data_IF_848664907179
#
_entry.id   IF_848664907179
#
_cell.length_a   1.000
_cell.length_b   1.000
_cell.length_c   1.000
_cell.angle_alpha   90.00
_cell.angle_beta   90.00
_cell.angle_gamma   90.00
#
_symmetry.space_group_name_H-M   'P 1'
#
loop_
_entity.id
_entity.type
_entity.pdbx_description
1 polymer ?
#
# COMPACT_ATOMS: atom_id res chain seq x y z
N UNK A 1 -5.80 -24.38 -0.88
CA UNK A 1 -6.69 -23.79 0.22
C UNK A 1 -7.70 -23.63 -0.95
N UNK A 2 -9.22 -24.01 -0.35
CA UNK A 2 -10.24 -24.29 -1.40
C UNK A 2 -10.90 -22.89 -1.60
N UNK A 3 -11.35 -22.30 -0.45
CA UNK A 3 -11.80 -21.08 -0.47
C UNK A 3 -10.79 -20.18 0.64
N UNK A 4 -11.07 -18.80 -0.35
CA UNK A 4 -10.77 -17.34 0.69
C UNK A 4 -12.59 -17.02 0.70
N UNK A 5 -12.37 -16.15 2.34
CA UNK A 5 -13.01 -15.44 2.73
C UNK A 5 -13.79 -14.63 1.95
N UNK A 6 -14.74 -14.60 1.67
CA UNK A 6 -15.85 -14.23 0.99
C UNK A 6 -16.69 -12.79 1.62
N UNK A 7 -16.20 -11.26 1.51
CA UNK A 7 -16.39 -10.71 2.44
C UNK A 7 -18.03 -10.09 2.03
N UNK A 8 -18.47 -9.92 3.32
CA UNK A 8 -20.00 -9.22 3.03
C UNK A 8 -20.23 -8.37 3.85
N UNK A 9 -21.06 -7.38 3.22
CA UNK A 9 -21.15 -6.12 3.50
C UNK A 9 -22.81 -6.09 4.24
N UNK A 10 -22.59 -5.70 5.36
CA UNK A 10 -24.33 -5.60 6.54
C UNK A 10 -24.24 -4.41 7.08
N UNK A 11 -25.55 -3.78 7.11
CA UNK A 11 -25.80 -2.38 7.40
C UNK A 11 -25.66 -2.25 8.54
N UNK A 12 -25.42 -1.11 9.65
CA UNK A 12 -24.80 -1.05 11.33
C UNK A 12 -26.29 -0.57 11.42
N UNK A 13 -26.79 0.18 10.75
CA UNK A 13 -28.11 0.67 11.23
C UNK A 13 -29.19 0.40 9.87
N UNK A 14 -30.40 0.71 10.26
CA UNK A 14 -31.91 0.53 9.30
C UNK A 14 -31.32 1.82 8.13
N UNK A 15 -30.90 3.03 8.56
CA UNK A 15 -30.94 3.71 7.81
C UNK A 15 -29.46 3.56 6.73
N UNK A 16 -28.34 2.72 7.23
CA UNK A 16 -27.56 1.89 6.22
C UNK A 16 -28.04 0.71 5.40
N UNK A 17 -29.21 0.57 5.40
CA UNK A 17 -29.21 -0.77 4.60
C UNK A 17 -29.50 0.08 3.00
N UNK A 18 -29.61 0.82 2.57
CA UNK A 18 -29.79 1.43 1.06
C UNK A 18 -28.57 1.27 0.25
N UNK A 19 -27.66 1.67 1.39
CA UNK A 19 -25.91 1.99 0.86
C UNK A 19 -25.20 0.63 1.13
N UNK A 20 -25.56 -0.33 1.53
CA UNK A 20 -25.33 -1.38 1.79
C UNK A 20 -25.41 -2.35 1.04
N UNK A 21 -26.77 -2.35 0.26
CA UNK A 21 -26.58 -2.91 -1.34
C UNK A 21 -25.87 -3.31 -2.38
N UNK A 22 -25.87 -1.56 -2.78
CA UNK A 22 -24.56 -1.25 -3.88
C UNK A 22 -22.80 -1.79 -3.80
N UNK A 23 -23.06 -1.58 -2.40
CA UNK A 23 -21.45 -2.01 -1.76
C UNK A 23 -21.12 -3.57 -1.92
N UNK A 24 -22.33 -4.28 -1.78
CA UNK A 24 -22.92 -5.61 -2.05
C UNK A 24 -22.42 -6.88 -2.91
N UNK A 25 -22.92 -5.61 -4.11
CA UNK A 25 -22.86 -6.21 -5.41
C UNK A 25 -21.20 -5.81 -6.16
N UNK A 26 -20.90 -4.46 -5.68
CA UNK A 26 -19.77 -3.96 -6.04
C UNK A 26 -18.41 -4.57 -5.58
N UNK A 27 -18.06 -4.91 -4.67
CA UNK A 27 -17.50 -5.71 -3.95
C UNK A 27 -16.70 -6.73 -4.92
N UNK A 28 -17.44 -7.86 -4.94
CA UNK A 28 -16.58 -9.04 -5.30
C UNK A 28 -16.35 -8.95 -6.67
N UNK A 29 -16.97 -7.97 -7.48
CA UNK A 29 -16.29 -7.42 -8.93
C UNK A 29 -15.17 -6.78 -8.56
N UNK A 30 -15.12 -6.09 -7.39
CA UNK A 30 -13.39 -5.36 -7.45
C UNK A 30 -12.31 -6.26 -6.93
N UNK A 31 -12.84 -7.35 -6.06
CA UNK A 31 -12.01 -8.38 -5.85
C UNK A 31 -11.69 -9.05 -6.98
N UNK A 32 -12.66 -9.66 -7.84
CA UNK A 32 -12.37 -10.87 -9.10
C UNK A 32 -11.59 -9.54 -10.19
N UNK A 33 -11.66 -8.23 -10.52
CA UNK A 33 -10.81 -7.98 -11.01
C UNK A 33 -9.55 -7.55 -10.61
N UNK A 34 -9.04 -7.08 -9.48
CA UNK A 34 -7.95 -7.51 -8.99
C UNK A 34 -7.07 -8.94 -8.29
N UNK A 35 -7.72 -10.21 -8.68
CA UNK A 35 -7.34 -11.61 -8.88
C UNK A 35 -6.82 -11.41 -7.45
N UNK A 36 -7.96 -11.21 -6.56
CA UNK A 36 -7.73 -11.40 -4.74
C UNK A 36 -7.83 -12.38 -4.51
N UNK A 37 -8.15 -13.98 -5.29
CA UNK A 37 -8.01 -14.83 -4.51
C UNK A 37 -6.53 -15.20 -4.72
N UNK A 38 -5.51 -14.81 -5.54
CA UNK A 38 -4.55 -15.05 -5.44
C UNK A 38 -3.04 -14.29 -4.35
N UNK A 39 -3.83 -13.41 -4.08
CA UNK A 39 -3.32 -12.07 -3.56
C UNK A 39 -3.54 -13.12 -2.18
N UNK A 40 -4.80 -13.77 -1.91
CA UNK A 40 -5.45 -14.03 -0.65
C UNK A 40 -4.20 -15.28 -0.35
N UNK A 41 -4.34 -15.91 -1.23
CA UNK A 41 -3.30 -17.44 -1.21
C UNK A 41 -1.91 -16.96 -1.03
N UNK A 42 -1.05 -15.74 -1.88
CA UNK A 42 0.06 -15.54 -1.64
C UNK A 42 0.32 -14.80 -0.06
N UNK A 43 -0.42 -14.06 0.54
CA UNK A 43 -0.01 -13.84 1.50
C UNK A 43 -0.59 -14.94 3.00
N UNK A 44 -1.48 -15.73 2.54
CA UNK A 44 -1.52 -17.15 3.31
C UNK A 44 0.23 -17.82 3.66
N UNK A 45 0.48 -18.14 2.07
CA UNK A 45 2.05 -18.30 1.82
C UNK A 45 3.61 -17.38 2.77
N UNK A 46 2.99 -16.12 2.67
CA UNK A 46 3.99 -15.15 3.48
C UNK A 46 3.77 -14.69 5.02
N UNK A 47 2.66 -15.18 5.21
CA UNK A 47 1.93 -15.28 6.81
C UNK A 47 2.48 -16.47 7.55
N UNK A 48 2.77 -17.74 6.60
CA UNK A 48 2.94 -19.12 6.94
C UNK A 48 4.66 -18.65 7.24
N UNK A 49 5.57 -18.43 6.37
CA UNK A 49 6.90 -18.33 6.52
C UNK A 49 7.29 -16.99 7.61
N UNK A 50 6.74 -16.56 7.50
CA UNK A 50 7.54 -15.07 8.35
C UNK A 50 6.31 -14.67 9.41
N UNK A 51 5.24 -14.91 10.00
CA UNK A 51 4.15 -14.80 10.77
C UNK A 51 3.97 -13.84 10.13
N UNK A 52 3.69 -13.11 9.62
CA UNK A 52 2.89 -11.80 8.93
C UNK A 52 2.93 -11.47 7.51
N UNK A 53 2.01 -11.17 7.12
CA UNK A 53 1.94 -10.60 5.80
C UNK A 53 0.97 -9.48 5.66
N UNK A 54 1.28 -8.32 4.62
CA UNK A 54 0.58 -7.28 4.28
C UNK A 54 0.00 -7.34 3.00
N UNK A 55 -1.18 -6.73 2.80
CA UNK A 55 -1.60 -6.12 1.45
C UNK A 55 -2.36 -4.76 1.84
N UNK A 56 -1.98 -4.20 0.51
CA UNK A 56 -2.60 -2.69 0.48
C UNK A 56 -3.66 -2.61 -0.72
N UNK A 57 -4.45 -1.58 -0.39
CA UNK A 57 -5.88 -1.34 -1.10
C UNK A 57 -5.07 0.36 -1.36
N UNK A 58 -5.02 0.75 -3.14
CA UNK A 58 -4.51 1.74 -3.77
C UNK A 58 -5.56 2.31 -4.66
N UNK A 59 -5.59 3.22 -5.12
CA UNK A 59 -6.34 3.64 -6.40
C UNK A 59 -5.22 3.71 -7.73
N UNK A 60 -5.10 3.62 -8.38
CA UNK A 60 -4.53 3.34 -9.52
C UNK A 60 -4.86 4.38 -10.88
N UNK A 61 -4.93 5.24 -10.57
CA UNK A 61 -5.79 6.46 -12.29
C UNK A 61 -5.66 5.81 -13.50
N UNK A 62 -4.78 4.39 -13.53
CA UNK A 62 -4.26 4.38 -15.29
C UNK A 62 -5.20 3.19 -15.43
N UNK A 63 -5.72 2.67 -14.57
CA UNK A 63 -6.43 1.74 -15.13
C UNK A 63 -7.79 2.09 -15.37
N UNK A 64 -8.59 1.36 -16.22
CA UNK A 64 -9.90 1.55 -17.37
C UNK A 64 -9.69 2.85 -17.83
N UNK A 65 -8.29 2.71 -18.94
CA UNK A 65 -8.61 3.19 -19.72
C UNK A 65 -8.13 5.13 -19.18
N UNK A 66 -7.85 5.33 -18.15
CA UNK A 66 -7.49 6.87 -17.28
C UNK A 66 -8.41 6.95 -16.04
N UNK A 67 -9.71 6.38 -16.55
CA UNK A 67 -10.44 6.66 -15.04
C UNK A 67 -10.58 6.15 -13.98
N UNK A 68 -9.46 5.35 -13.66
CA UNK A 68 -9.21 4.54 -12.22
C UNK A 68 -9.50 3.83 -11.56
N UNK A 69 -9.20 2.92 -11.14
CA UNK A 69 -9.86 2.04 -10.10
C UNK A 69 -9.34 1.37 -9.00
N UNK A 70 -9.45 0.59 -8.08
CA UNK A 70 -8.77 0.32 -6.99
C UNK A 70 -7.92 -0.83 -7.60
N UNK A 71 -6.63 -1.09 -6.82
CA UNK A 71 -5.59 -1.75 -6.64
C UNK A 71 -4.72 -2.37 -5.72
N UNK A 72 -5.64 -3.90 -5.78
CA UNK A 72 -5.18 -4.55 -4.44
C UNK A 72 -3.88 -5.57 -4.68
N UNK A 73 -2.63 -5.43 -3.94
CA UNK A 73 -1.37 -5.78 -4.17
C UNK A 73 -1.02 -6.53 -2.72
N UNK A 74 -0.13 -7.47 -2.88
CA UNK A 74 0.95 -7.35 -1.47
C UNK A 74 1.83 -6.44 -1.36
N UNK A 75 2.29 -6.68 -0.15
CA UNK A 75 3.12 -5.63 0.45
C UNK A 75 4.69 -6.34 1.07
N UNK A 76 5.46 -6.22 0.11
CA UNK A 76 6.79 -6.88 0.58
C UNK A 76 6.79 -6.39 2.52
N UNK A 77 6.99 -7.15 3.17
CA UNK A 77 7.34 -7.17 4.87
C UNK A 77 8.80 -6.35 4.73
N UNK A 78 9.55 -6.48 4.33
CA UNK A 78 11.07 -5.38 4.43
C UNK A 78 10.77 -4.24 3.85
N UNK A 79 9.62 -3.57 3.45
CA UNK A 79 9.56 -2.45 2.38
C UNK A 79 8.66 -1.94 3.49
N UNK A 80 7.86 -2.36 4.31
CA UNK A 80 7.17 -1.71 5.61
C UNK A 80 7.85 -1.37 6.54
N UNK A 81 7.64 -0.36 7.35
CA UNK A 81 8.23 -0.12 8.60
C UNK A 81 7.09 0.83 8.92
N UNK A 82 7.08 0.93 10.84
CA UNK A 82 6.17 0.72 12.11
C UNK A 82 6.73 1.70 13.01
N UNK A 83 6.50 2.02 14.06
CA UNK A 83 6.96 2.23 15.44
C UNK A 83 7.36 1.28 15.86
N UNK A 84 8.73 0.82 16.69
CA UNK A 84 9.39 -0.30 17.40
C UNK A 84 8.45 -0.62 18.75
N UNK A 85 8.05 -1.43 19.23
CA UNK A 85 7.57 -2.25 20.05
C UNK A 85 6.02 -1.92 19.88
N UNK A 86 5.37 -1.61 19.40
CA UNK A 86 4.31 -1.43 18.84
C UNK A 86 3.23 -2.67 18.54
N UNK A 87 2.78 -3.31 19.17
CA UNK A 87 1.75 -4.68 19.06
C UNK A 87 1.18 -4.88 17.90
N UNK A 88 0.14 -3.92 17.92
CA UNK A 88 -1.09 -3.76 16.84
C UNK A 88 -0.58 -2.47 15.90
N UNK A 89 -0.65 -2.57 14.72
CA UNK A 89 0.18 -1.37 13.79
C UNK A 89 -1.21 -0.60 13.84
N UNK A 90 -1.91 -0.41 14.40
CA UNK A 90 -3.34 0.62 14.14
C UNK A 90 -2.84 1.44 15.26
N UNK A 91 -2.19 0.83 16.50
CA UNK A 91 -1.57 1.94 17.77
C UNK A 91 -0.64 2.76 17.26
N UNK A 92 0.48 2.30 15.90
CA UNK A 92 1.56 3.07 15.73
C UNK A 92 1.56 4.48 15.27
N UNK A 93 2.03 5.24 15.74
CA UNK A 93 1.81 7.33 14.88
C UNK A 93 2.74 6.94 13.73
N UNK A 94 3.17 6.74 13.25
CA UNK A 94 3.55 6.41 12.02
C UNK A 94 4.01 5.35 10.88
N UNK A 95 3.41 4.90 9.92
CA UNK A 95 4.05 4.43 9.01
C UNK A 95 4.27 4.14 7.32
N UNK A 96 5.40 3.68 7.19
CA UNK A 96 6.39 3.87 5.99
C UNK A 96 6.42 2.82 5.34
N UNK A 97 6.04 3.01 3.97
CA UNK A 97 6.28 2.45 3.23
C UNK A 97 7.22 2.73 2.00
N UNK A 98 8.71 1.90 1.66
CA UNK A 98 9.76 2.05 1.14
C UNK A 98 9.59 1.29 -0.42
N UNK A 99 9.45 2.12 -1.51
CA UNK A 99 9.59 1.44 -2.94
C UNK A 99 11.35 1.80 -3.51
N UNK A 100 11.18 1.04 -4.23
CA UNK A 100 12.37 1.44 -5.31
C UNK A 100 11.97 1.11 -6.90
N UNK A 101 12.16 2.84 -6.74
CA UNK A 101 11.83 3.09 -8.33
C UNK A 101 12.75 3.49 -9.27
N UNK A 102 12.46 3.39 -10.60
CA UNK A 102 13.40 3.83 -11.62
C UNK A 102 13.16 5.38 -12.17
N UNK A 103 14.44 5.77 -12.27
CA UNK A 103 14.26 7.38 -12.01
C UNK A 103 13.92 8.03 -13.43
N UNK A 104 13.46 7.15 -14.25
CA UNK A 104 12.93 7.42 -15.90
C UNK A 104 11.30 7.70 -15.29
N UNK A 105 11.03 6.62 -14.27
CA UNK A 105 10.10 6.82 -13.72
C UNK A 105 8.86 7.67 -12.76
N UNK A 106 9.75 8.07 -12.31
CA UNK A 106 9.89 9.29 -11.49
C UNK A 106 9.89 10.74 -12.12
N UNK A 107 10.48 10.46 -12.95
CA UNK A 107 10.89 11.99 -13.64
C UNK A 107 9.30 12.16 -14.91
N UNK A 108 8.71 11.05 -15.67
CA UNK A 108 7.50 10.76 -15.53
C UNK A 108 6.11 11.07 -15.13
N UNK A 109 6.76 10.74 -13.92
CA UNK A 109 5.27 11.45 -12.92
C UNK A 109 5.65 12.26 -12.25
N UNK A 110 6.44 12.78 -12.30
CA UNK A 110 6.82 14.51 -11.40
C UNK A 110 7.53 15.07 -12.49
N UNK A 111 6.54 15.59 -13.39
CA UNK A 111 7.82 16.24 -14.91
C UNK A 111 8.33 17.73 -14.47
N UNK A 112 7.95 18.51 -13.18
CA UNK A 112 8.43 19.33 -12.56
C UNK A 112 9.65 19.50 -11.64
N UNK A 113 10.24 18.42 -11.42
CA UNK A 113 10.92 17.76 -10.38
C UNK A 113 12.12 17.07 -11.73
N UNK A 114 12.02 16.69 -12.47
CA UNK A 114 12.78 15.96 -13.44
C UNK A 114 14.26 16.22 -13.40
N UNK A 115 14.89 15.20 -13.61
CA UNK A 115 16.48 14.93 -12.68
C UNK A 115 16.74 15.56 -11.13
N UNK A 116 15.88 16.13 -10.73
CA UNK A 116 16.01 16.34 -9.44
C UNK A 116 15.41 15.35 -8.23
N UNK A 117 15.11 14.45 -8.28
CA UNK A 117 14.49 13.40 -7.43
C UNK A 117 15.11 12.38 -7.48
N UNK A 118 16.93 12.58 -7.30
CA UNK A 118 17.42 11.37 -7.06
C UNK A 118 18.30 11.17 -6.03
N UNK A 119 18.42 9.68 -5.86
CA UNK A 119 18.89 9.12 -4.46
C UNK A 119 20.33 8.99 -4.76
N UNK A 120 21.54 8.88 -4.09
CA UNK A 120 22.62 8.32 -4.21
C UNK A 120 22.44 6.64 -3.74
N UNK A 121 22.85 6.38 -5.15
CA UNK A 121 22.77 4.32 -4.80
C UNK A 121 23.65 4.02 -3.68
N UNK A 122 24.88 4.17 -3.04
CA UNK A 122 24.97 3.61 -1.76
C UNK A 122 24.23 3.51 -0.85
N UNK A 123 23.15 4.91 -0.45
CA UNK A 123 22.01 4.95 0.36
C UNK A 123 21.12 3.41 0.46
N UNK A 124 20.81 2.96 -0.95
CA UNK A 124 19.82 1.89 -1.67
C UNK A 124 20.12 0.78 -0.94
N UNK A 125 21.54 0.45 -1.39
CA UNK A 125 21.85 -0.50 -0.88
C UNK A 125 22.08 -1.15 0.31
N UNK A 126 21.90 -0.23 1.53
CA UNK A 126 21.99 -0.73 2.74
C UNK A 126 19.91 -1.26 3.19
N UNK A 127 19.47 -0.89 1.98
CA UNK A 127 18.36 -1.70 2.20
C UNK A 127 17.97 -3.01 1.40
N UNK A 128 18.48 -3.12 0.47
CA UNK A 128 18.48 -4.44 0.02
C UNK A 128 19.19 -5.84 0.23
N UNK A 129 18.91 -6.58 0.79
CA UNK A 129 19.63 -7.93 1.32
C UNK A 129 19.96 -8.49 0.51
N UNK A 130 19.73 -8.37 -1.35
CA UNK A 130 19.91 -9.55 -2.39
C UNK A 130 20.77 -8.63 -3.17
N UNK A 131 22.06 -8.95 -3.20
CA UNK A 131 23.05 -7.94 -3.54
C UNK A 131 23.16 -8.27 -5.46
N UNK A 132 21.89 -9.38 -5.85
CA UNK A 132 21.66 -9.52 -7.20
C UNK A 132 21.24 -8.43 -7.82
N UNK A 133 20.22 -7.62 -7.07
CA UNK A 133 19.31 -5.99 -7.31
C UNK A 133 20.15 -5.34 -7.67
N UNK A 134 19.73 -4.83 -9.33
CA UNK A 134 20.53 -3.82 -9.66
C UNK A 134 19.54 -2.39 -9.14
N UNK A 135 20.45 -1.37 -8.40
CA UNK A 135 20.15 -0.10 -8.21
C UNK A 135 20.69 1.03 -8.63
N UNK A 136 21.12 0.43 -9.74
CA UNK A 136 21.35 1.63 -11.12
C UNK A 136 20.48 2.38 -11.32
N UNK A 137 20.22 3.75 -11.23
CA UNK A 137 19.40 4.28 -11.83
C UNK A 137 17.46 4.31 -11.08
N UNK A 138 17.97 4.05 -9.79
CA UNK A 138 16.78 3.82 -9.07
C UNK A 138 17.22 5.12 -7.42
N UNK A 139 15.70 5.22 -7.17
CA UNK A 139 15.60 5.95 -6.31
C UNK A 139 14.83 5.39 -5.36
N UNK A 140 15.01 5.82 -3.62
CA UNK A 140 14.18 4.99 -2.55
C UNK A 140 13.02 6.18 -2.58
N UNK A 141 11.99 6.04 -3.15
CA UNK A 141 10.60 6.62 -2.25
C UNK A 141 9.84 6.19 -1.26
N UNK A 142 9.91 6.95 -0.10
CA UNK A 142 8.94 6.49 1.12
C UNK A 142 7.70 7.09 1.13
N UNK A 143 6.74 6.48 1.23
CA UNK A 143 5.55 6.97 1.47
C UNK A 143 4.99 7.05 3.01
N UNK A 144 4.94 7.79 3.58
CA UNK A 144 4.97 8.00 4.85
C UNK A 144 3.61 8.48 5.24
N UNK A 145 2.93 7.28 6.06
CA UNK A 145 1.50 8.06 6.74
C UNK A 145 1.75 7.91 8.10
N UNK A 146 1.17 9.24 8.39
CA UNK A 146 1.19 9.78 10.07
C UNK A 146 -0.07 10.31 10.86
N UNK A 147 -0.04 9.97 12.17
CA UNK A 147 -0.98 10.48 12.78
C UNK A 147 -1.24 11.84 13.56
N UNK A 148 -1.90 12.12 13.41
CA UNK A 148 -1.83 14.15 14.35
C UNK A 148 -3.02 14.49 14.35
N UNK A 149 -3.33 15.06 16.16
CA UNK A 149 -4.37 15.43 16.91
C UNK A 149 -4.69 16.71 16.13
N UNK A 150 -5.83 16.75 15.94
CA UNK A 150 -6.77 18.06 15.95
C UNK A 150 -6.79 18.52 16.75
N UNK A 151 -7.01 19.64 16.74
CA UNK A 151 -7.08 20.65 17.79
C UNK A 151 -9.02 20.60 18.59
N UNK A 152 -9.32 19.74 18.01
CA UNK A 152 -10.97 19.22 18.40
C UNK A 152 -10.63 17.85 19.29
N UNK A 153 -9.06 17.01 19.43
CA UNK A 153 -8.92 15.67 19.95
C UNK A 153 -9.38 14.89 19.02
N UNK A 154 -9.56 14.89 17.90
CA UNK A 154 -10.06 13.71 16.95
C UNK A 154 -8.84 13.29 16.45
N UNK A 155 -8.15 12.21 16.15
CA UNK A 155 -7.20 11.78 15.44
C UNK A 155 -7.48 11.98 13.60
N UNK A 156 -6.75 12.65 13.37
CA UNK A 156 -6.62 12.67 11.53
C UNK A 156 -5.04 11.83 11.14
N UNK A 157 -5.83 11.32 9.43
CA UNK A 157 -4.20 10.18 9.25
C UNK A 157 -4.01 11.31 8.00
N UNK A 158 -2.52 11.94 7.99
CA UNK A 158 -1.66 12.55 6.95
C UNK A 158 -1.14 11.34 5.90
N UNK A 159 -0.62 11.98 4.76
CA UNK A 159 0.30 11.28 3.79
C UNK A 159 0.94 12.45 2.93
N UNK A 160 2.47 11.76 3.19
CA UNK A 160 3.70 12.37 2.50
C UNK A 160 4.30 11.33 1.55
N UNK A 161 4.85 12.34 0.66
CA UNK A 161 6.03 11.17 -0.07
C UNK A 161 6.67 12.16 -0.07
N UNK A 162 8.08 11.54 -0.40
CA UNK A 162 9.32 12.08 -0.15
C UNK A 162 10.50 11.13 -1.41
N UNK A 163 11.05 11.54 -1.67
CA UNK A 163 12.13 10.78 -2.62
C UNK A 163 13.82 10.84 -1.69
N UNK A 164 14.19 10.33 -0.99
CA UNK A 164 15.40 10.00 -0.24
C UNK A 164 17.02 9.91 -0.57
#
# INVERSE_FOLDING_TARGET
MDNYPEPVVLPREQSDAESATPLREVLPVILEYNDYEQTYSDNWWEKLKHGTAAYGVFWNPEKENGVGDMDIRPIDLLKIFWEPGVTDIQDSKNLFVVELVDEETLDAQYPEYAGKLRCNAIDVKQYIYDDTVDTSEKSVVVDWYYKVKTPGGATALHYAKFVG
#
